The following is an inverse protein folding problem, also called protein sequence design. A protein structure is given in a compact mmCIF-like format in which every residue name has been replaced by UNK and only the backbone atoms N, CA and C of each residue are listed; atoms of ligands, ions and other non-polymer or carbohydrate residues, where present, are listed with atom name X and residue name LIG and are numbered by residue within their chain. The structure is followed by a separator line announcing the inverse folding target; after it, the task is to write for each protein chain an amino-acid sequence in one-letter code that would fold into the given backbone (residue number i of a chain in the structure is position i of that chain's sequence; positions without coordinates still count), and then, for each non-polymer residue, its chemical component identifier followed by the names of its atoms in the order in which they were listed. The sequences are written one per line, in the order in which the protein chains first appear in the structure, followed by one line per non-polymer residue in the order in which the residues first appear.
data_IF_235802710134
#
_entry.id   IF_235802710134
#
_cell.length_a   1.000
_cell.length_b   1.000
_cell.length_c   1.000
_cell.angle_alpha   90.00
_cell.angle_beta   90.00
_cell.angle_gamma   90.00
#
_symmetry.space_group_name_H-M   'P 1'
#
loop_
_entity.id
_entity.type
_entity.pdbx_description
1 polymer ?
#
# COMPACT_ATOMS: atom_id res chain seq x y z
N UNK A 1 -62.14 15.67 11.45
CA UNK A 1 -61.11 14.22 11.62
C UNK A 1 -59.08 14.36 11.89
N UNK A 2 -59.35 14.13 13.19
CA UNK A 2 -57.65 14.24 13.54
C UNK A 2 -56.98 13.54 13.35
N UNK A 3 -55.76 13.76 12.82
CA UNK A 3 -54.47 12.72 12.21
C UNK A 3 -53.91 12.24 13.65
N UNK A 4 -53.96 11.64 14.44
CA UNK A 4 -52.69 10.90 15.66
C UNK A 4 -51.48 11.09 14.57
N UNK A 5 -50.53 12.06 14.86
CA UNK A 5 -49.52 12.18 14.76
C UNK A 5 -48.64 11.32 15.27
N UNK A 6 -48.05 9.81 15.19
CA UNK A 6 -47.39 8.88 15.87
C UNK A 6 -46.01 9.79 16.33
N UNK A 7 -45.39 10.20 17.64
CA UNK A 7 -44.57 10.27 17.72
C UNK A 7 -43.90 9.05 18.01
N UNK A 8 -42.59 8.91 17.08
CA UNK A 8 -41.29 7.86 16.92
C UNK A 8 -40.18 8.25 18.37
N UNK A 9 -40.39 7.35 19.42
CA UNK A 9 -39.15 7.47 20.55
C UNK A 9 -37.91 7.46 19.63
N UNK A 10 -37.21 8.83 19.63
CA UNK A 10 -35.57 8.42 19.75
C UNK A 10 -34.97 8.06 20.66
N UNK A 11 -34.54 6.89 19.95
CA UNK A 11 -33.08 6.04 20.62
C UNK A 11 -31.90 6.94 21.49
N UNK A 12 -31.88 7.46 22.26
CA UNK A 12 -30.66 7.76 22.86
C UNK A 12 -29.97 6.79 22.39
N UNK A 13 -29.07 7.11 21.55
CA UNK A 13 -27.32 5.77 22.10
C UNK A 13 -26.10 6.45 22.89
N UNK A 14 -27.25 5.80 24.27
CA UNK A 14 -25.55 6.61 25.20
C UNK A 14 -25.11 5.17 26.10
N UNK A 15 -24.73 4.14 24.88
CA UNK A 15 -23.47 3.59 25.14
C UNK A 15 -22.38 3.96 25.55
N UNK A 16 -22.28 3.84 26.72
CA UNK A 16 -20.85 4.49 27.52
C UNK A 16 -20.13 2.89 27.30
N UNK A 17 -19.21 2.87 26.30
CA UNK A 17 -18.17 1.85 26.03
C UNK A 17 -17.48 1.73 27.26
N UNK A 18 -17.78 0.94 27.85
CA UNK A 18 -16.72 1.19 29.24
C UNK A 18 -15.47 0.59 28.16
N UNK A 19 -14.82 1.37 28.33
CA UNK A 19 -12.96 1.57 27.93
C UNK A 19 -12.29 0.41 28.47
N UNK A 20 -12.34 -0.88 28.46
CA UNK A 20 -11.54 -1.40 29.62
C UNK A 20 -10.21 -1.21 29.47
N UNK A 21 -9.84 -0.27 30.41
CA UNK A 21 -8.18 0.37 30.25
C UNK A 21 -6.97 -0.76 30.50
N UNK A 22 -7.52 -2.26 30.26
CA UNK A 22 -6.13 -3.12 30.35
C UNK A 22 -5.09 -2.19 29.48
N UNK A 23 -3.83 -2.25 30.10
CA UNK A 23 -2.66 -2.11 29.70
C UNK A 23 -2.50 -3.04 28.45
N UNK A 24 -2.37 -1.80 26.85
CA UNK A 24 -2.47 -2.53 26.06
C UNK A 24 -0.78 -2.98 26.06
N UNK A 25 0.10 -4.31 26.54
CA UNK A 25 1.35 -4.71 26.65
C UNK A 25 1.51 -4.27 24.66
N UNK A 26 2.24 -3.02 25.33
CA UNK A 26 3.38 -3.08 23.67
C UNK A 26 3.77 -4.81 22.78
N UNK A 27 3.73 -4.94 21.88
CA UNK A 27 4.12 -5.95 21.22
C UNK A 27 5.22 -6.39 20.99
N UNK A 28 6.07 -7.12 20.93
CA UNK A 28 7.06 -7.64 20.71
C UNK A 28 7.52 -7.22 19.14
N UNK A 29 8.49 -6.23 18.92
CA UNK A 29 9.53 -6.16 17.81
C UNK A 29 9.66 -7.36 17.17
N UNK A 30 8.74 -7.28 16.20
CA UNK A 30 9.40 -8.52 14.96
C UNK A 30 10.33 -7.74 13.79
N UNK A 31 11.72 -8.08 13.88
CA UNK A 31 12.29 -7.91 12.66
C UNK A 31 12.18 -8.92 11.64
N UNK A 32 12.08 -8.66 10.29
CA UNK A 32 11.81 -9.31 9.37
C UNK A 32 12.97 -9.19 8.62
N UNK A 33 13.78 -10.62 7.49
CA UNK A 33 14.85 -10.64 6.98
C UNK A 33 14.41 -9.86 5.44
N UNK A 34 15.76 -9.83 4.94
CA UNK A 34 15.22 -9.19 3.82
C UNK A 34 14.59 -10.42 2.77
N UNK A 35 14.74 -11.54 2.64
CA UNK A 35 13.54 -12.33 1.65
C UNK A 35 12.17 -12.26 1.77
N UNK A 36 11.81 -12.10 3.19
CA UNK A 36 10.42 -11.83 3.68
C UNK A 36 9.88 -10.63 3.29
N UNK A 37 10.78 -9.41 3.32
CA UNK A 37 10.75 -8.32 2.97
C UNK A 37 10.16 -8.54 1.20
N UNK A 38 11.33 -8.90 0.46
CA UNK A 38 11.17 -9.09 -0.52
C UNK A 38 9.39 -9.66 -1.43
N UNK A 39 9.41 -10.91 -0.58
CA UNK A 39 8.09 -11.67 -0.30
C UNK A 39 6.98 -10.98 -0.49
N UNK A 40 6.84 -10.05 0.87
CA UNK A 40 5.38 -8.85 1.32
C UNK A 40 5.50 -8.63 -0.08
N UNK A 41 6.37 -8.03 -0.37
CA UNK A 41 6.63 -6.88 -1.68
C UNK A 41 6.11 -7.94 -3.13
N UNK A 42 6.03 -8.73 -3.71
CA UNK A 42 5.95 -9.66 -4.35
C UNK A 42 4.17 -10.33 -4.51
N UNK A 43 3.29 -10.88 -2.88
CA UNK A 43 2.29 -10.95 -2.66
C UNK A 43 1.48 -9.48 -2.65
N UNK A 44 2.23 -8.78 -2.44
CA UNK A 44 0.92 -7.37 -2.74
C UNK A 44 1.32 -7.23 -4.28
N UNK A 45 1.93 -7.33 -5.21
CA UNK A 45 1.68 -6.95 -6.86
C UNK A 45 0.77 -8.24 -6.76
N UNK A 46 0.91 -8.92 -6.37
CA UNK A 46 0.12 -10.41 -6.81
C UNK A 46 -1.22 -9.68 -6.52
N UNK A 47 -1.63 -8.88 -6.22
CA UNK A 47 -2.81 -8.92 -5.43
C UNK A 47 -3.38 -8.89 -4.38
N UNK A 48 -2.31 -9.67 -3.45
CA UNK A 48 -3.11 -10.34 -1.64
C UNK A 48 -3.00 -8.97 -1.17
N UNK A 49 -4.06 -8.94 0.00
CA UNK A 49 -4.28 -8.02 0.80
C UNK A 49 -4.00 -7.57 1.79
N UNK A 50 -3.27 -6.79 2.23
CA UNK A 50 -2.37 -6.39 2.98
C UNK A 50 -2.63 -6.91 4.17
N UNK A 51 -3.85 -6.99 4.94
CA UNK A 51 -4.64 -7.68 6.46
C UNK A 51 -4.09 -9.15 6.38
N UNK A 52 -4.30 -9.72 5.08
CA UNK A 52 -3.77 -11.25 4.67
C UNK A 52 -2.41 -11.27 5.07
N UNK A 53 -1.59 -10.64 4.53
CA UNK A 53 -0.10 -10.64 4.50
C UNK A 53 0.44 -10.01 6.11
N UNK A 54 0.00 -9.36 6.57
CA UNK A 54 -0.01 -8.82 7.72
C UNK A 54 -0.33 -9.87 8.82
N UNK A 55 -1.22 -10.83 8.52
CA UNK A 55 -1.35 -12.03 9.34
C UNK A 55 -0.19 -13.41 8.77
N UNK A 56 -0.11 -13.30 8.27
CA UNK A 56 1.01 -14.45 7.69
C UNK A 56 2.34 -14.02 8.67
N UNK A 57 2.55 -12.82 8.39
CA UNK A 57 3.75 -12.40 8.93
C UNK A 57 3.86 -12.63 10.45
N UNK A 58 2.60 -12.24 10.95
CA UNK A 58 2.55 -11.74 12.43
C UNK A 58 3.36 -10.44 12.95
N UNK A 59 2.69 -9.49 11.59
CA UNK A 59 3.54 -7.86 11.78
C UNK A 59 2.48 -7.02 11.59
N UNK A 60 2.63 -5.92 12.13
CA UNK A 60 1.43 -4.72 12.24
C UNK A 60 1.79 -4.13 10.80
N UNK A 61 0.09 -3.84 10.22
CA UNK A 61 -0.06 -3.01 8.78
C UNK A 61 0.86 -2.10 8.74
N UNK A 62 1.21 -1.39 9.56
CA UNK A 62 2.27 0.05 9.35
C UNK A 62 3.45 -0.60 9.59
N UNK A 63 4.18 -1.60 9.55
CA UNK A 63 5.27 -2.23 9.18
C UNK A 63 5.32 -2.76 7.70
N UNK A 64 3.69 -3.25 7.07
CA UNK A 64 3.81 -3.67 5.50
C UNK A 64 3.55 -2.44 4.76
N UNK A 65 3.04 -1.00 5.08
CA UNK A 65 3.17 -0.26 4.33
C UNK A 65 4.58 0.58 4.28
N UNK A 66 5.61 0.47 4.98
CA UNK A 66 6.86 0.69 5.35
C UNK A 66 7.33 0.01 4.18
N UNK A 67 7.24 -1.45 4.55
CA UNK A 67 7.80 -2.14 3.47
C UNK A 67 7.41 -1.79 1.92
N UNK A 68 6.12 -1.81 1.63
CA UNK A 68 5.73 -1.22 0.86
C UNK A 68 6.27 -0.13 0.17
N UNK A 69 6.06 0.86 0.87
CA UNK A 69 6.89 2.25 0.48
C UNK A 69 8.26 2.45 0.02
N UNK A 70 9.34 1.54 0.89
CA UNK A 70 10.43 1.63 0.72
C UNK A 70 11.03 0.10 -0.26
N UNK A 71 9.96 -0.16 -0.77
CA UNK A 71 10.26 -1.47 -1.53
C UNK A 71 11.51 -1.36 -2.80
N UNK A 72 11.73 -0.23 -3.08
CA UNK A 72 12.92 0.55 -4.04
C UNK A 72 13.84 0.40 -3.59
N UNK A 73 13.97 0.86 -2.85
CA UNK A 73 15.00 1.21 -1.84
C UNK A 73 15.96 -0.34 -1.36
N UNK A 74 15.04 -0.86 -0.72
CA UNK A 74 15.36 -2.24 -0.41
C UNK A 74 15.76 -2.78 -1.95
N UNK A 75 15.62 -2.86 -2.75
CA UNK A 75 16.28 -3.29 -4.42
C UNK A 75 17.73 -2.82 -5.09
N UNK A 76 17.22 -1.42 -4.19
CA UNK A 76 18.66 -0.93 -4.99
C UNK A 76 19.80 -1.13 -3.87
N UNK A 77 19.62 -1.50 -3.11
CA UNK A 77 21.10 -1.54 -2.12
C UNK A 77 21.58 -2.89 -2.22
N UNK A 78 20.54 -4.48 -1.97
CA UNK A 78 20.65 -5.39 -2.00
C UNK A 78 21.07 -6.12 -3.58
N UNK A 79 20.86 -5.57 -4.95
CA UNK A 79 20.72 -5.89 -6.19
C UNK A 79 20.81 -4.57 -6.86
N UNK A 80 22.02 -3.95 -7.13
CA UNK A 80 21.85 -2.82 -7.40
C UNK A 80 22.11 -3.29 -9.21
N UNK A 81 22.49 -4.55 -9.41
CA UNK A 81 22.89 -4.32 -10.92
C UNK A 81 21.86 -4.89 -11.57
N UNK A 82 20.83 -5.73 -11.15
CA UNK A 82 19.16 -5.73 -11.35
C UNK A 82 18.48 -4.78 -11.73
N UNK A 83 18.67 -3.90 -10.92
CA UNK A 83 17.98 -2.02 -11.05
C UNK A 83 18.37 -1.82 -12.12
N UNK A 84 19.56 -1.62 -12.67
CA UNK A 84 19.86 -0.80 -13.66
C UNK A 84 19.10 -1.42 -15.13
N UNK A 85 19.70 -2.73 -15.06
CA UNK A 85 19.01 -3.48 -16.15
C UNK A 85 17.48 -3.04 -16.75
N UNK A 86 16.79 -2.87 -15.57
CA UNK A 86 15.40 -2.72 -15.93
C UNK A 86 15.11 -1.26 -16.00
N UNK A 87 16.03 -0.43 -15.60
CA UNK A 87 15.43 1.14 -15.55
C UNK A 87 16.02 1.57 -17.42
N UNK A 88 16.62 0.44 -18.39
CA UNK A 88 16.92 1.13 -19.33
C UNK A 88 16.01 0.61 -20.43
N UNK A 89 15.21 -0.53 -19.98
CA UNK A 89 14.10 -1.19 -21.27
C UNK A 89 12.98 -0.36 -20.84
N UNK A 90 13.09 0.81 -20.12
CA UNK A 90 11.67 1.57 -20.17
C UNK A 90 12.12 3.32 -20.45
N UNK A 91 13.25 3.44 -21.03
CA UNK A 91 13.21 4.29 -22.20
C UNK A 91 12.65 3.81 -23.61
N UNK A 92 11.82 3.84 -24.42
CA UNK A 92 11.81 4.01 -25.69
C UNK A 92 12.51 4.82 -26.38
N UNK A 93 13.41 4.40 -26.72
CA UNK A 93 14.16 5.79 -27.64
C UNK A 93 13.47 6.06 -28.50
N UNK A 94 13.63 7.67 -27.97
CA UNK A 94 12.79 9.15 -29.19
C UNK A 94 13.27 8.47 -30.56
N UNK A 95 12.74 7.84 -31.00
CA UNK A 95 12.88 7.18 -32.47
C UNK A 95 11.26 7.88 -32.65
N UNK A 96 11.60 9.14 -33.06
CA UNK A 96 10.76 9.77 -34.04
C UNK A 96 9.55 9.97 -34.13
N UNK A 97 9.42 11.34 -33.71
CA UNK A 97 7.63 11.78 -34.37
C UNK A 97 7.77 11.45 -35.84
N UNK A 98 7.08 10.31 -36.36
CA UNK A 98 6.46 10.46 -37.89
C UNK A 98 5.48 10.68 -37.33
N UNK A 99 4.34 11.55 -36.85
CA UNK A 99 3.45 11.76 -37.19
C UNK A 99 3.03 12.62 -38.10
N UNK A 100 2.64 11.91 -39.67
CA UNK A 100 2.36 12.36 -40.63
C UNK A 100 2.68 13.69 -41.35
N UNK A 101 4.24 13.36 -42.22
CA UNK A 101 4.83 13.91 -43.73
C UNK A 101 4.77 15.37 -43.50
N UNK A 102 5.60 15.69 -42.47
CA UNK A 102 5.96 17.42 -42.61
C UNK A 102 7.05 18.02 -42.61
N UNK A 103 8.36 17.75 -42.80
CA UNK A 103 9.58 18.09 -42.81
C UNK A 103 8.99 19.89 -42.22
N UNK A 104 9.52 20.05 -40.71
CA UNK A 104 10.59 21.94 -40.65
C UNK A 104 11.74 21.77 -40.43
N UNK A 105 12.50 22.48 -41.75
CA UNK A 105 14.18 22.91 -41.11
C UNK A 105 14.31 24.21 -40.22
N UNK A 106 14.92 23.69 -39.33
CA UNK A 106 14.94 24.82 -38.37
C UNK A 106 15.88 25.56 -39.00
N UNK A 107 15.57 26.87 -39.53
CA UNK A 107 16.59 28.43 -39.96
C UNK A 107 17.20 28.72 -38.49
#
# INVERSE_FOLDING_TARGET
MTRTMYQVPKLRKNASKKVIDTPIAKRKKVVLNFVQREEIITKKKNGTAQKKIALDYMVGLSTIYDIIAKGRVFRKIYYPEDFEKKSSNLIPDNRLLTVYGTRFQRI
#
